data_IF_700356929573
#
_entry.id   IF_700356929573
#
_cell.length_a   1.000
_cell.length_b   1.000
_cell.length_c   1.000
_cell.angle_alpha   90.00
_cell.angle_beta   90.00
_cell.angle_gamma   90.00
#
_symmetry.space_group_name_H-M   'P 1'
#
loop_
_entity.id
_entity.type
_entity.pdbx_description
1 polymer ?
#
# COMPACT_ATOMS: atom_id res chain seq x y z
N UNK A 1 13.31 24.64 -0.67
CA UNK A 1 11.95 24.84 -0.23
C UNK A 1 12.09 25.28 1.83
N UNK A 2 11.31 26.18 1.92
CA UNK A 2 11.69 26.60 3.24
C UNK A 2 11.21 25.19 3.93
N UNK A 3 12.02 25.33 5.65
CA UNK A 3 11.71 23.90 6.58
C UNK A 3 10.14 23.97 7.03
N UNK A 4 9.84 25.49 7.08
CA UNK A 4 8.39 25.51 7.68
C UNK A 4 7.30 24.98 6.58
N UNK A 5 7.53 25.36 5.52
CA UNK A 5 6.21 24.95 4.48
C UNK A 5 6.55 23.43 4.16
N UNK A 6 7.77 22.69 4.88
CA UNK A 6 7.75 21.17 4.34
C UNK A 6 7.62 20.33 5.33
N UNK A 7 7.59 20.75 7.03
CA UNK A 7 6.79 20.30 7.97
C UNK A 7 5.30 20.76 7.51
N UNK A 8 4.38 21.85 7.35
CA UNK A 8 3.59 21.93 7.47
C UNK A 8 2.62 20.47 6.19
N UNK A 9 3.30 20.48 5.12
CA UNK A 9 3.26 19.68 3.85
C UNK A 9 3.23 18.38 4.44
N UNK A 10 4.11 17.97 5.36
CA UNK A 10 4.58 16.25 5.39
C UNK A 10 3.78 15.99 7.13
N UNK A 11 3.43 16.94 7.61
CA UNK A 11 2.96 17.17 9.43
C UNK A 11 4.51 16.44 9.82
N UNK A 12 4.99 17.96 11.12
CA UNK A 12 5.67 17.54 12.16
C UNK A 12 5.87 16.28 12.19
N UNK A 13 5.07 15.52 13.12
CA UNK A 13 4.91 14.25 13.08
C UNK A 13 5.47 13.58 12.59
N UNK A 14 5.16 12.91 11.34
CA UNK A 14 6.04 12.38 10.51
C UNK A 14 7.38 12.00 10.59
N UNK A 15 7.93 13.63 10.12
CA UNK A 15 9.50 13.65 10.23
C UNK A 15 10.25 13.52 11.52
N UNK A 16 9.49 13.92 13.03
CA UNK A 16 10.01 13.51 14.16
C UNK A 16 11.06 12.50 13.86
N UNK A 17 10.65 11.70 13.77
CA UNK A 17 11.22 10.09 14.55
C UNK A 17 12.44 10.32 13.80
N UNK A 18 12.75 10.84 12.33
CA UNK A 18 13.68 10.67 11.16
C UNK A 18 14.77 11.87 11.69
N UNK A 19 14.13 13.10 12.63
CA UNK A 19 14.57 13.98 13.19
C UNK A 19 15.78 13.91 14.89
N UNK A 20 15.15 12.85 15.44
CA UNK A 20 15.44 12.41 16.69
C UNK A 20 17.02 11.29 16.38
N UNK A 21 16.40 10.35 15.04
CA UNK A 21 17.26 9.62 14.76
C UNK A 21 18.67 10.45 14.07
N UNK A 22 18.88 11.73 13.57
CA UNK A 22 19.74 12.29 13.01
C UNK A 22 20.06 13.52 13.83
N UNK A 23 19.83 13.48 15.04
CA UNK A 23 20.24 14.82 15.68
C UNK A 23 19.75 16.04 16.04
N UNK A 24 18.69 16.04 15.37
CA UNK A 24 17.95 17.28 15.02
C UNK A 24 18.39 18.01 13.41
N UNK A 25 19.54 17.31 12.88
CA UNK A 25 19.78 17.69 11.50
C UNK A 25 18.76 17.31 10.30
N UNK A 26 17.59 18.22 10.24
CA UNK A 26 17.08 18.35 9.38
C UNK A 26 17.16 18.31 7.93
N UNK A 27 18.25 18.15 7.13
CA UNK A 27 18.51 17.76 5.82
C UNK A 27 18.54 16.52 5.91
N UNK A 28 19.43 15.52 6.58
CA UNK A 28 19.59 13.96 6.49
C UNK A 28 17.99 13.68 7.12
N UNK A 29 17.21 13.92 8.17
CA UNK A 29 16.32 13.13 8.18
C UNK A 29 15.04 13.60 6.98
N UNK A 30 15.21 14.78 6.42
CA UNK A 30 14.49 14.74 4.98
C UNK A 30 15.11 14.00 4.03
N UNK A 31 16.12 14.10 3.62
CA UNK A 31 16.70 12.98 3.01
C UNK A 31 16.29 11.41 3.02
N UNK A 32 16.55 11.10 4.47
CA UNK A 32 16.13 10.30 4.93
C UNK A 32 14.84 9.28 4.72
N UNK A 33 13.59 10.51 4.99
CA UNK A 33 12.18 10.44 4.78
C UNK A 33 11.74 10.50 3.06
N UNK A 34 12.36 10.62 2.55
CA UNK A 34 12.14 10.81 1.15
C UNK A 34 12.74 9.53 0.43
N UNK A 35 13.64 8.85 1.10
CA UNK A 35 13.95 7.62 0.41
C UNK A 35 13.24 6.57 0.72
N UNK A 36 12.78 7.05 1.91
CA UNK A 36 11.40 5.45 2.58
C UNK A 36 10.35 5.67 2.08
N UNK A 37 9.90 7.34 1.46
CA UNK A 37 8.68 7.18 0.32
C UNK A 37 9.35 6.20 -1.29
N UNK A 38 10.49 6.59 -1.57
CA UNK A 38 10.91 6.58 -2.82
C UNK A 38 10.52 4.36 -3.35
N UNK A 39 11.31 4.33 -1.82
CA UNK A 39 11.48 2.88 -1.49
C UNK A 39 9.64 2.33 -1.41
N UNK A 40 9.05 3.11 -0.68
CA UNK A 40 7.76 2.45 -0.46
C UNK A 40 6.82 2.14 -1.59
N UNK A 41 7.03 3.80 -2.35
CA UNK A 41 6.65 4.18 -3.73
C UNK A 41 6.95 2.62 -5.08
N UNK A 42 8.16 2.12 -4.68
CA UNK A 42 8.43 0.69 -5.76
C UNK A 42 7.48 -0.41 -5.23
N UNK A 43 6.92 -0.20 -4.32
CA UNK A 43 6.07 -1.60 -4.47
C UNK A 43 4.56 -1.31 -4.73
N UNK A 44 4.25 -0.24 -5.01
CA UNK A 44 2.42 -0.01 -5.62
C UNK A 44 2.51 -1.07 -7.09
N UNK A 45 3.57 -1.30 -8.01
CA UNK A 45 3.11 -2.11 -8.95
C UNK A 45 2.95 -3.95 -8.47
N UNK A 46 4.09 -3.87 -7.59
CA UNK A 46 3.82 -5.20 -6.32
C UNK A 46 2.67 -5.69 -6.37
N UNK A 47 1.97 -4.56 -5.27
CA UNK A 47 0.65 -5.15 -4.68
C UNK A 47 -0.14 -4.79 -5.60
N UNK A 48 0.17 -3.72 -6.36
CA UNK A 48 -1.39 -4.24 -7.73
C UNK A 48 -1.49 -5.84 -8.33
N UNK A 49 -0.43 -6.18 -8.60
CA UNK A 49 -0.29 -7.60 -9.56
C UNK A 49 -0.81 -8.47 -8.52
N UNK A 50 -0.47 -7.77 -7.19
CA UNK A 50 -0.68 -9.69 -6.00
C UNK A 50 -2.35 -9.03 -5.71
N UNK A 51 -3.03 -7.58 -5.34
CA UNK A 51 -4.42 -7.94 -5.65
C UNK A 51 -5.32 -8.20 -6.73
N UNK A 52 -4.24 -8.18 -7.95
CA UNK A 52 -5.12 -8.72 -9.33
C UNK A 52 -5.56 -9.99 -8.94
N UNK A 53 -4.22 -10.85 -8.92
CA UNK A 53 -4.11 -12.30 -9.09
C UNK A 53 -5.02 -12.35 -7.60
N UNK A 54 -4.90 -12.20 -6.66
CA UNK A 54 -5.57 -12.81 -5.54
C UNK A 54 -7.30 -12.38 -5.70
N UNK A 55 -7.71 -11.25 -5.88
CA UNK A 55 -9.31 -11.11 -6.28
C UNK A 55 -9.88 -11.64 -7.68
N UNK A 56 -8.99 -12.18 -8.30
CA UNK A 56 -9.44 -13.05 -9.37
C UNK A 56 -9.27 -14.18 -9.00
N UNK A 57 -8.19 -14.80 -8.23
CA UNK A 57 -8.91 -16.37 -7.84
C UNK A 57 -9.82 -16.22 -6.67
N UNK A 58 -9.70 -15.50 -5.81
CA UNK A 58 -10.96 -15.34 -4.79
C UNK A 58 -12.78 -15.55 -5.56
N UNK A 59 -12.67 -15.06 -6.80
CA UNK A 59 -13.48 -14.64 -7.69
C UNK A 59 -13.76 -16.11 -8.11
N UNK A 60 -13.08 -16.66 -8.49
CA UNK A 60 -12.92 -17.88 -9.54
C UNK A 60 -13.12 -19.43 -8.18
N UNK A 61 -12.53 -18.73 -7.05
CA UNK A 61 -13.17 -20.16 -5.84
C UNK A 61 -14.62 -20.13 -5.78
N UNK A 62 -14.91 -18.45 -5.67
CA UNK A 62 -16.16 -18.59 -5.16
C UNK A 62 -17.33 -19.09 -6.43
N UNK A 63 -17.02 -18.83 -7.69
CA UNK A 63 -17.81 -19.28 -8.86
C UNK A 63 -17.87 -20.70 -8.64
N UNK A 64 -16.73 -21.25 -8.66
CA UNK A 64 -16.56 -22.93 -8.72
C UNK A 64 -17.41 -23.39 -7.58
N UNK A 65 -17.31 -22.85 -6.43
CA UNK A 65 -18.42 -23.75 -5.56
C UNK A 65 -19.84 -23.14 -5.46
N UNK A 66 -20.31 -21.80 -5.77
CA UNK A 66 -21.68 -21.79 -5.96
C UNK A 66 -22.30 -21.83 -7.38
N UNK A 67 -21.43 -22.25 -8.48
CA UNK A 67 -21.99 -22.89 -9.52
C UNK A 67 -22.12 -24.31 -9.30
N UNK A 68 -20.94 -24.98 -8.79
CA UNK A 68 -21.55 -26.15 -8.77
C UNK A 68 -23.14 -26.61 -7.50
N UNK A 69 -23.76 -25.46 -7.02
CA UNK A 69 -24.29 -25.47 -5.90
C UNK A 69 -25.83 -25.51 -6.51
N UNK A 70 -25.80 -24.90 -8.14
CA UNK A 70 -26.99 -24.35 -9.12
C UNK A 70 -27.09 -24.98 -9.84
N UNK A 71 -26.02 -25.39 -10.50
CA UNK A 71 -26.08 -26.99 -11.82
C UNK A 71 -26.57 -27.63 -11.50
N UNK A 72 -26.61 -28.48 -10.23
CA UNK A 72 -27.63 -29.73 -9.81
C UNK A 72 -29.22 -29.21 -9.59
N UNK A 73 -29.24 -28.28 -9.13
CA UNK A 73 -30.79 -27.62 -9.62
C UNK A 73 -31.47 -27.91 -10.80
N UNK A 74 -30.86 -27.18 -11.71
CA UNK A 74 -31.53 -27.27 -13.44
C UNK A 74 -31.80 -28.49 -13.58
N UNK A 75 -30.75 -29.59 -13.23
CA UNK A 75 -31.21 -30.96 -13.45
C UNK A 75 -32.16 -31.73 -13.00
N UNK A 76 -32.71 -31.07 -11.67
CA UNK A 76 -33.72 -32.30 -11.33
C UNK A 76 -35.19 -31.53 -11.32
N UNK A 77 -35.53 -30.43 -12.37
CA UNK A 77 -36.93 -29.90 -12.51
C UNK A 77 -37.54 -30.57 -13.36
#
# INVERSE_FOLDING_TARGET
MDRKSIERILSADRLNPYLTHHSDNFDKALKHYKANIEISESFYPLLAILEIGLRNNIDYQLKRKFSTENGLKILNS
#
